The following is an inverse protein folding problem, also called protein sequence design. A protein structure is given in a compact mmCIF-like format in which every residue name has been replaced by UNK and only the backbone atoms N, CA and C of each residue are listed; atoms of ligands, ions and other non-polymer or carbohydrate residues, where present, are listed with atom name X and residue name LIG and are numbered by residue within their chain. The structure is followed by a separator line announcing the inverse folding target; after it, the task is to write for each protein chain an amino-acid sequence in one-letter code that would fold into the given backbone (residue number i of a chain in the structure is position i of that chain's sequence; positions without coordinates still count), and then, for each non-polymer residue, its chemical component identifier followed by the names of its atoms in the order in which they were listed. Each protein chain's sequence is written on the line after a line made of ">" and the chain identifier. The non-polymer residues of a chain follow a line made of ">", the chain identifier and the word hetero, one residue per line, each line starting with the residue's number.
data_IF_741409809104
#
_entry.id   IF_741409809104
#
_cell.length_a   1.000
_cell.length_b   1.000
_cell.length_c   1.000
_cell.angle_alpha   90.00
_cell.angle_beta   90.00
_cell.angle_gamma   90.00
#
_symmetry.space_group_name_H-M   'P 1'
#
loop_
_entity.id
_entity.type
_entity.pdbx_description
1 polymer ?
#
# COMPACT_ATOMS: atom_id res chain seq x y z
N UNK A 1 -5.42 -6.83 -27.85
CA UNK A 1 -5.07 -5.66 -26.92
C UNK A 1 -5.93 -6.14 -25.66
N UNK A 2 -5.08 -6.24 -24.55
CA UNK A 2 -5.82 -6.50 -22.60
C UNK A 2 -6.38 -5.64 -22.25
N UNK A 3 -7.17 -5.44 -21.54
CA UNK A 3 -8.26 -4.49 -20.51
C UNK A 3 -7.99 -4.64 -19.29
N UNK A 4 -7.64 -3.60 -18.60
CA UNK A 4 -7.85 -4.01 -16.94
C UNK A 4 -9.21 -3.46 -16.81
N UNK A 5 -9.59 -4.37 -15.42
CA UNK A 5 -10.82 -4.31 -14.87
C UNK A 5 -10.68 -3.37 -13.92
N UNK A 6 -12.34 -3.24 -13.19
CA UNK A 6 -12.40 -2.84 -11.86
C UNK A 6 -12.33 -3.28 -10.61
N UNK A 7 -11.48 -2.93 -10.05
CA UNK A 7 -11.23 -3.51 -9.06
C UNK A 7 -12.28 -2.72 -7.88
N UNK A 8 -12.75 -3.90 -7.02
CA UNK A 8 -13.16 -3.07 -5.32
C UNK A 8 -12.33 -3.24 -4.06
N UNK A 9 -12.14 -2.52 -3.49
CA UNK A 9 -10.87 -2.30 -2.14
C UNK A 9 -11.32 -1.49 -1.43
N UNK A 10 -11.06 -2.16 0.26
CA UNK A 10 -11.50 -1.16 1.05
C UNK A 10 -10.73 0.02 1.45
N UNK A 11 -10.71 1.38 1.94
CA UNK A 11 -9.33 2.21 2.72
C UNK A 11 -8.52 1.29 3.13
N UNK A 12 -8.68 0.11 3.90
CA UNK A 12 -7.62 -0.79 4.47
C UNK A 12 -6.25 -1.66 3.70
N UNK A 13 -7.46 -1.68 2.53
CA UNK A 13 -6.59 -2.29 1.27
C UNK A 13 -7.02 -3.91 0.67
N UNK A 14 -8.15 -4.21 1.64
CA UNK A 14 -8.55 -5.63 0.96
C UNK A 14 -9.47 -5.26 0.06
N UNK A 15 -9.09 -6.48 -1.12
CA UNK A 15 -9.78 -6.73 -2.23
C UNK A 15 -10.77 -7.49 -1.67
N UNK A 16 -12.01 -7.36 -2.04
CA UNK A 16 -13.28 -7.99 -2.16
C UNK A 16 -13.38 -8.24 -3.76
N UNK A 17 -12.95 -8.04 -4.50
CA UNK A 17 -12.91 -8.34 -6.21
C UNK A 17 -12.16 -7.58 -7.24
N UNK A 18 -11.37 -8.11 -8.12
CA UNK A 18 -10.48 -7.70 -8.92
C UNK A 18 -11.11 -7.41 -10.45
N UNK A 19 -12.72 -7.43 -10.31
CA UNK A 19 -13.22 -7.13 -11.80
C UNK A 19 -14.34 -7.21 -11.16
N UNK A 20 -14.80 -6.42 -10.45
CA UNK A 20 -15.85 -5.35 -10.15
C UNK A 20 -17.11 -4.97 -11.07
N UNK A 21 -16.41 -4.91 -12.52
CA UNK A 21 -17.54 -4.31 -13.89
C UNK A 21 -18.35 -5.83 -14.04
N UNK A 22 -17.74 -7.08 -13.94
CA UNK A 22 -17.58 -8.13 -15.13
C UNK A 22 -18.19 -9.26 -14.03
N UNK A 23 -18.17 -9.37 -12.26
CA UNK A 23 -18.22 -9.95 -11.17
C UNK A 23 -19.20 -9.28 -9.94
N UNK A 24 -20.73 -8.23 -10.56
CA UNK A 24 -20.89 -7.72 -9.61
C UNK A 24 -21.52 -8.35 -8.19
N UNK A 25 -21.84 -10.07 -8.47
CA UNK A 25 -21.97 -10.66 -7.14
C UNK A 25 -21.08 -11.02 -6.16
N UNK A 26 -19.71 -10.37 -6.18
CA UNK A 26 -18.13 -10.60 -5.75
C UNK A 26 -18.24 -9.56 -5.13
N UNK A 27 -19.27 -7.67 -5.54
CA UNK A 27 -19.33 -7.11 -4.68
C UNK A 27 -19.74 -6.71 -3.38
N UNK A 28 -19.23 -6.67 -2.17
CA UNK A 28 -19.47 -5.91 -1.03
C UNK A 28 -19.09 -4.33 -0.89
N UNK A 29 -20.85 -3.85 -0.33
CA UNK A 29 -21.18 -2.73 0.26
C UNK A 29 -19.90 -2.67 1.30
N UNK A 30 -19.58 -3.50 1.89
CA UNK A 30 -19.09 -2.98 2.92
C UNK A 30 -18.00 -4.19 3.26
N UNK A 31 -16.70 -3.68 3.71
CA UNK A 31 -15.64 -5.22 3.70
C UNK A 31 -16.20 -6.05 4.84
N UNK A 32 -15.91 -7.11 4.21
CA UNK A 32 -16.26 -8.54 5.20
C UNK A 32 -15.10 -8.99 6.64
N UNK A 33 -13.90 -7.88 6.29
CA UNK A 33 -12.72 -8.29 6.88
C UNK A 33 -12.44 -7.02 7.92
N UNK A 34 -12.80 -6.21 7.35
CA UNK A 34 -12.61 -4.50 8.50
C UNK A 34 -13.99 -3.51 8.36
N UNK A 35 -15.26 -3.90 7.67
CA UNK A 35 -16.71 -2.93 8.22
C UNK A 35 -16.44 -2.09 7.40
N UNK A 36 -15.42 -1.45 6.56
CA UNK A 36 -15.03 -0.28 6.27
C UNK A 36 -16.04 0.08 4.82
N UNK A 37 -16.04 1.10 4.15
CA UNK A 37 -17.35 0.96 3.02
C UNK A 37 -15.84 0.94 2.14
N UNK A 38 -16.46 -0.13 0.71
CA UNK A 38 -15.47 -0.48 -0.34
C UNK A 38 -15.53 0.80 -1.08
N UNK A 39 -14.44 1.16 -2.18
CA UNK A 39 -14.66 1.54 -3.46
C UNK A 39 -13.83 1.04 -4.64
N UNK A 40 -14.43 1.59 -5.74
CA UNK A 40 -14.30 1.29 -7.06
C UNK A 40 -13.08 1.91 -7.61
N UNK A 41 -12.97 3.28 -7.41
CA UNK A 41 -12.59 4.66 -8.07
C UNK A 41 -12.08 5.27 -6.98
N UNK A 42 -10.85 5.77 -7.76
CA UNK A 42 -9.88 6.53 -7.24
C UNK A 42 -10.83 8.08 -6.18
N UNK A 43 -10.70 8.12 -4.98
CA UNK A 43 -11.20 9.53 -4.19
C UNK A 43 -11.24 10.41 -4.37
N UNK A 44 -9.91 10.87 -5.23
CA UNK A 44 -9.16 11.75 -5.90
C UNK A 44 -9.54 12.22 -7.21
N UNK A 45 -9.77 11.70 -7.99
CA UNK A 45 -9.93 11.66 -9.59
C UNK A 45 -11.14 11.10 -10.24
N UNK A 46 -11.98 9.81 -9.28
CA UNK A 46 -12.66 9.01 -9.76
C UNK A 46 -12.55 8.14 -11.09
N UNK A 47 -11.10 7.64 -10.78
CA UNK A 47 -10.76 7.20 -12.03
C UNK A 47 -10.68 5.59 -11.31
N UNK A 48 -11.49 5.10 -12.52
CA UNK A 48 -11.41 3.33 -11.70
C UNK A 48 -10.37 2.51 -11.22
N UNK A 49 -10.34 1.65 -10.14
CA UNK A 49 -9.13 1.18 -9.65
C UNK A 49 -8.57 -0.28 -10.56
N UNK A 50 -7.32 0.32 -10.91
CA UNK A 50 -6.78 -1.06 -11.97
C UNK A 50 -6.82 -2.53 -11.11
N UNK A 51 -7.67 -3.12 -11.68
CA UNK A 51 -7.96 -5.05 -11.09
C UNK A 51 -7.66 -5.67 -12.02
N UNK A 52 -7.79 -6.44 -12.41
CA UNK A 52 -7.25 -7.72 -13.36
C UNK A 52 -6.82 -7.14 -14.79
N UNK A 53 -5.53 -7.92 -15.24
CA UNK A 53 -5.57 -7.93 -16.42
C UNK A 53 -5.63 -8.65 -17.53
N UNK A 54 -7.23 -8.46 -18.49
CA UNK A 54 -7.57 -9.42 -19.16
C UNK A 54 -7.65 -9.51 -20.62
N UNK A 55 -6.63 -10.79 -21.20
CA UNK A 55 -6.93 -10.38 -22.58
C UNK A 55 -7.33 -11.81 -23.26
N UNK A 56 -8.14 -10.99 -24.02
CA UNK A 56 -9.18 -12.12 -24.94
C UNK A 56 -8.58 -13.19 -24.89
N UNK A 57 -8.97 -14.68 -24.85
CA UNK A 57 -8.47 -15.81 -25.71
C UNK A 57 -7.17 -16.16 -24.81
N UNK A 58 -6.62 -15.46 -23.90
CA UNK A 58 -5.68 -15.84 -23.28
C UNK A 58 -5.85 -16.26 -21.59
N UNK A 59 -5.77 -17.64 -21.24
CA UNK A 59 -5.81 -18.21 -20.06
C UNK A 59 -4.21 -17.42 -19.30
N UNK A 60 -4.37 -16.74 -17.99
CA UNK A 60 -2.91 -16.28 -17.00
C UNK A 60 -3.38 -17.55 -16.09
N UNK A 61 -2.42 -17.68 -15.87
CA UNK A 61 -2.42 -17.98 -14.17
C UNK A 61 -1.65 -17.29 -13.01
N UNK A 62 -2.94 -16.66 -12.94
CA UNK A 62 -2.54 -15.33 -11.89
C UNK A 62 -2.59 -15.72 -10.59
N UNK A 63 -1.19 -14.52 -9.88
CA UNK A 63 -1.05 -14.76 -8.39
C UNK A 63 -1.81 -14.21 -7.74
N UNK A 64 -1.74 -13.77 -6.83
CA UNK A 64 -2.79 -12.93 -5.99
C UNK A 64 -2.61 -12.10 -6.42
N UNK A 65 -3.49 -11.10 -6.52
CA UNK A 65 -4.16 -9.43 -6.77
C UNK A 65 -3.83 -9.06 -5.81
N UNK A 66 -2.76 -8.01 -6.24
CA UNK A 66 -2.34 -6.68 -4.75
C UNK A 66 -3.17 -5.72 -5.54
N UNK A 67 -3.77 -4.91 -4.69
CA UNK A 67 -4.30 -3.50 -5.09
C UNK A 67 -2.95 -2.22 -5.70
N UNK A 68 -3.26 -1.61 -6.49
CA UNK A 68 -2.03 -0.78 -6.73
C UNK A 68 -1.83 0.40 -5.51
N UNK A 69 -0.63 1.02 -5.16
CA UNK A 69 -0.31 1.68 -4.14
C UNK A 69 -0.90 3.12 -4.44
N UNK A 70 -0.42 3.60 -5.74
CA UNK A 70 -1.00 4.44 -6.68
C UNK A 70 -1.84 4.59 -7.78
N UNK A 71 -2.77 5.96 -7.57
CA UNK A 71 -3.38 6.11 -8.89
C UNK A 71 -2.53 6.14 -10.29
N UNK A 72 -2.44 5.36 -10.87
CA UNK A 72 -2.42 5.56 -12.24
C UNK A 72 -2.89 6.82 -13.34
N UNK A 73 -3.37 7.41 -12.92
CA UNK A 73 -4.08 8.67 -13.52
C UNK A 73 -3.95 9.90 -12.90
N UNK A 74 -4.17 10.14 -11.31
CA UNK A 74 -3.87 11.52 -10.75
C UNK A 74 -1.85 11.07 -9.57
N UNK A 75 -1.68 10.16 -9.93
CA UNK A 75 -0.49 9.85 -9.07
C UNK A 75 -0.45 9.59 -7.87
N UNK A 76 -1.67 10.13 -6.63
CA UNK A 76 -1.82 10.57 -5.87
C UNK A 76 -2.13 9.14 -4.78
N UNK A 77 -1.95 8.72 -3.83
CA UNK A 77 -1.79 7.59 -2.92
C UNK A 77 -3.19 7.12 -2.65
N UNK A 78 -3.42 6.11 -2.60
CA UNK A 78 -4.70 5.53 -1.94
C UNK A 78 -5.03 5.21 -0.78
N UNK A 79 -5.64 5.55 -0.09
CA UNK A 79 -6.28 5.55 1.47
C UNK A 79 -5.17 4.32 1.64
N UNK A 80 -5.23 3.23 1.86
CA UNK A 80 -4.43 1.93 2.30
C UNK A 80 -2.82 2.41 2.59
N UNK A 81 -2.29 3.06 0.85
CA UNK A 81 -1.57 3.47 1.20
C UNK A 81 -1.09 4.24 2.44
N UNK A 82 -1.59 5.11 2.51
CA UNK A 82 -1.97 6.45 3.68
C UNK A 82 -1.95 5.96 5.21
N UNK A 83 -3.04 5.41 5.38
CA UNK A 83 -3.59 4.46 6.75
C UNK A 83 -2.06 4.03 7.47
N UNK A 84 -1.69 2.92 6.07
CA UNK A 84 -0.18 2.13 6.62
C UNK A 84 0.90 2.98 7.07
N UNK A 85 1.38 3.73 6.14
CA UNK A 85 2.27 4.65 6.37
C UNK A 85 2.38 5.61 8.19
N UNK A 86 0.74 5.76 8.50
CA UNK A 86 0.36 6.54 9.13
C UNK A 86 0.31 6.18 10.52
N UNK A 87 -0.14 4.52 9.98
CA UNK A 87 -0.14 3.39 11.19
C UNK A 87 1.29 2.79 12.03
N UNK A 88 2.25 2.81 10.98
CA UNK A 88 3.97 2.40 10.98
C UNK A 88 4.06 3.51 11.86
N UNK A 89 4.28 5.61 11.19
CA UNK A 89 4.77 6.22 11.87
C UNK A 89 3.83 6.37 13.83
N UNK A 90 2.60 6.17 13.92
CA UNK A 90 1.49 6.22 14.93
C UNK A 90 2.74 4.72 16.09
N UNK A 91 2.75 3.91 15.20
CA UNK A 91 3.29 2.74 16.26
C UNK A 91 5.15 3.09 16.55
N UNK A 92 5.89 3.76 15.70
CA UNK A 92 7.26 4.48 16.20
C UNK A 92 7.37 5.50 17.32
N UNK A 93 6.09 6.30 16.68
CA UNK A 93 5.91 7.46 17.83
C UNK A 93 5.64 6.60 19.73
N UNK A 94 5.06 5.67 19.30
CA UNK A 94 4.78 4.75 20.63
C UNK A 94 5.46 4.24 21.67
N UNK A 95 6.73 4.36 20.93
CA UNK A 95 8.44 3.82 21.47
C UNK A 95 9.01 4.96 22.59
N UNK A 96 8.66 6.24 22.40
CA UNK A 96 9.11 7.16 22.82
C UNK A 96 10.24 7.95 22.29
N UNK A 97 11.10 7.12 21.85
CA UNK A 97 12.39 7.35 21.51
C UNK A 97 12.44 8.05 20.35
N UNK A 98 12.04 8.39 19.66
CA UNK A 98 12.17 9.29 17.96
C UNK A 98 11.83 10.44 18.90
N UNK A 99 12.58 12.24 18.66
CA UNK A 99 12.09 13.38 18.48
C UNK A 99 11.40 13.79 17.39
N UNK A 100 10.17 14.22 17.31
CA UNK A 100 9.19 15.57 16.21
C UNK A 100 9.73 15.35 15.15
N UNK A 101 11.05 15.77 15.23
CA UNK A 101 11.70 15.96 13.99
C UNK A 101 12.37 14.63 13.22
N UNK A 102 12.82 13.59 13.90
CA UNK A 102 12.70 12.68 13.37
C UNK A 102 11.59 11.27 12.80
N UNK A 103 10.59 11.82 13.83
CA UNK A 103 9.05 11.48 13.29
C UNK A 103 8.84 12.17 12.25
N UNK A 104 9.04 12.86 12.12
CA UNK A 104 8.37 13.84 10.47
C UNK A 104 8.94 13.47 9.23
N UNK A 105 10.26 12.98 9.71
CA UNK A 105 11.42 12.54 8.67
C UNK A 105 11.06 10.80 8.40
N UNK A 106 11.11 10.76 9.54
CA UNK A 106 10.34 8.95 8.96
C UNK A 106 9.52 8.83 8.20
N UNK A 107 7.92 9.44 8.55
CA UNK A 107 7.09 9.53 7.90
C UNK A 107 7.21 10.05 6.21
N UNK A 108 8.12 11.00 6.34
CA UNK A 108 8.71 11.55 5.08
C UNK A 108 9.33 10.01 4.33
N UNK A 109 10.04 9.76 5.09
CA UNK A 109 10.98 8.32 4.26
C UNK A 109 10.10 7.15 4.19
N UNK A 110 9.29 6.98 4.68
CA UNK A 110 7.93 5.76 4.42
C UNK A 110 7.72 5.84 3.31
N UNK A 111 7.23 7.52 2.98
CA UNK A 111 6.17 8.04 1.66
C UNK A 111 7.30 8.10 0.55
N UNK A 112 8.77 8.03 0.95
CA UNK A 112 9.61 7.45 -0.67
C UNK A 112 9.90 6.32 -0.58
N UNK A 113 9.87 5.08 0.39
CA UNK A 113 9.56 3.75 0.17
C UNK A 113 8.39 2.87 -0.41
N UNK A 114 7.61 3.50 -0.21
CA UNK A 114 6.48 3.24 -1.13
C UNK A 114 6.17 3.65 -2.11
N UNK A 115 7.27 4.33 -2.54
CA UNK A 115 7.97 4.63 -4.12
C UNK A 115 9.16 4.54 -5.14
N UNK A 116 9.09 4.52 -5.92
CA UNK A 116 10.64 3.66 -6.46
C UNK A 116 10.94 5.55 -7.16
N UNK A 117 11.30 5.98 -5.85
CA UNK A 117 12.00 7.56 -5.78
C UNK A 117 13.32 7.61 -6.06
N UNK A 118 14.33 8.31 -6.70
CA UNK A 118 15.45 8.69 -6.69
C UNK A 118 16.11 8.79 -5.12
N UNK A 119 14.96 9.16 -4.30
CA UNK A 119 15.58 9.14 -2.54
C UNK A 119 15.42 7.62 -1.56
N UNK A 120 15.22 6.34 -2.72
CA UNK A 120 14.77 5.43 -2.22
C UNK A 120 15.73 4.90 -1.04
N UNK A 121 17.25 4.58 -1.43
CA UNK A 121 18.05 4.39 -1.27
C UNK A 121 18.60 5.22 0.08
N UNK A 122 18.02 6.55 0.07
CA UNK A 122 18.71 7.21 1.70
C UNK A 122 17.75 6.90 2.49
N UNK A 123 16.01 6.88 2.08
CA UNK A 123 15.26 6.75 2.86
C UNK A 123 15.17 4.79 3.67
N UNK A 124 15.82 4.09 2.99
CA UNK A 124 16.17 2.72 2.87
C UNK A 124 17.44 2.98 4.34
N UNK A 125 18.25 3.25 4.03
CA UNK A 125 19.30 3.28 4.98
C UNK A 125 19.00 4.06 6.58
N UNK A 126 17.58 5.29 6.36
CA UNK A 126 17.25 6.11 7.47
C UNK A 126 16.51 5.28 8.10
N UNK A 127 15.45 4.51 7.15
CA UNK A 127 14.23 3.46 7.91
C UNK A 127 15.14 2.33 8.49
N UNK A 128 16.45 1.69 8.51
CA UNK A 128 17.18 0.90 8.83
C UNK A 128 17.59 1.23 10.54
N UNK A 129 18.06 2.47 9.86
CA UNK A 129 18.41 3.05 11.53
C UNK A 129 17.71 3.24 12.62
N UNK A 130 16.51 3.92 11.99
CA UNK A 130 14.90 3.85 13.05
C UNK A 130 14.69 2.84 13.28
N UNK A 131 14.49 1.63 12.65
CA UNK A 131 14.22 0.03 13.19
C UNK A 131 15.24 -0.56 14.07
N UNK A 132 16.34 -0.29 13.97
CA UNK A 132 17.90 -0.48 15.07
C UNK A 132 17.56 0.22 16.43
N UNK A 133 16.79 1.39 16.04
CA UNK A 133 16.89 2.11 17.69
C UNK A 133 15.88 1.76 18.37
N UNK A 134 14.57 1.39 17.42
CA UNK A 134 13.24 1.23 18.03
C UNK A 134 13.26 -0.03 18.99
N UNK A 135 14.58 -1.05 18.29
CA UNK A 135 14.01 -2.80 18.84
C UNK A 135 12.98 -3.05 18.13
N UNK A 136 13.47 -4.54 18.22
CA UNK A 136 12.70 -5.60 17.51
C UNK A 136 11.30 -5.78 17.39
N UNK A 137 10.90 -5.43 18.49
CA UNK A 137 9.06 -5.77 18.44
C UNK A 137 8.37 -4.38 17.99
N UNK A 138 8.89 -3.43 18.20
CA UNK A 138 8.39 -2.17 17.01
C UNK A 138 9.04 -2.55 15.69
N UNK A 139 10.08 -2.69 15.13
CA UNK A 139 10.45 -3.06 13.91
C UNK A 139 10.08 -4.00 13.19
N UNK A 140 9.75 -5.35 13.93
CA UNK A 140 8.69 -5.87 13.46
C UNK A 140 7.01 -5.89 13.13
N UNK A 141 6.94 -5.03 13.97
CA UNK A 141 5.53 -4.40 13.73
C UNK A 141 5.15 -3.00 12.73
N UNK A 142 6.47 -3.00 12.98
CA UNK A 142 6.70 -1.58 11.08
C UNK A 142 6.58 -2.45 10.27
N UNK A 143 7.37 -3.14 10.13
CA UNK A 143 7.60 -4.61 9.11
C UNK A 143 6.06 -4.98 8.57
N UNK A 144 5.50 -5.67 9.25
CA UNK A 144 3.87 -5.90 8.86
C UNK A 144 3.31 -5.41 8.64
N UNK A 145 3.29 -3.84 9.17
CA UNK A 145 2.27 -3.13 8.66
C UNK A 145 2.49 -2.59 7.00
N UNK A 146 3.96 -2.41 6.76
CA UNK A 146 4.35 -1.54 5.44
C UNK A 146 4.30 -2.90 4.39
N UNK A 147 4.65 -3.66 4.56
CA UNK A 147 5.27 -4.34 3.54
C UNK A 147 4.51 -5.07 2.36
N UNK A 148 2.95 -4.66 2.40
CA UNK A 148 2.21 -4.95 1.05
C UNK A 148 2.26 -3.48 0.48
N UNK A 149 2.64 -2.52 1.04
CA UNK A 149 2.67 -0.94 0.28
C UNK A 149 4.22 -0.58 -0.08
N UNK A 150 5.74 -1.01 0.81
CA UNK A 150 6.14 -0.83 -0.26
C UNK A 150 6.59 -1.02 -1.74
N UNK A 151 7.43 -0.47 -2.22
CA UNK A 151 7.97 -0.58 -3.49
C UNK A 151 8.85 -1.92 -3.16
N UNK A 152 8.52 -3.28 -4.29
CA UNK A 152 9.76 -4.23 -4.31
C UNK A 152 10.93 -4.24 -4.67
N UNK A 153 11.92 -2.59 -4.73
CA UNK A 153 13.10 -2.46 -4.93
C UNK A 153 13.26 -1.31 -3.18
N UNK A 154 12.08 -0.97 -2.54
CA UNK A 154 12.25 -0.87 -0.88
C UNK A 154 12.58 -2.03 -0.05
N UNK A 155 11.48 -3.22 -0.67
CA UNK A 155 11.51 -4.40 -0.10
C UNK A 155 13.12 -4.91 0.56
N UNK A 156 13.58 -4.92 -1.10
CA UNK A 156 15.12 -5.70 -1.04
C UNK A 156 15.66 -4.53 -0.77
N UNK A 157 15.61 -3.07 -0.92
CA UNK A 157 16.79 -2.71 -0.10
C UNK A 157 16.67 -2.71 1.70
N UNK A 158 15.68 -2.98 1.86
CA UNK A 158 15.91 -2.63 3.23
C UNK A 158 15.74 -4.72 4.10
N UNK A 159 14.92 -5.48 3.31
CA UNK A 159 15.04 -6.76 4.01
C UNK A 159 15.66 -7.70 3.24
N UNK A 160 16.06 -7.35 1.89
CA UNK A 160 17.08 -8.20 1.16
C UNK A 160 18.69 -8.28 1.63
#
# INVERSE_FOLDING_TARGET
>A
MGIYRTAEVCPNGHVSTDSADVRPELREKFCAKCGEATMTHCPSCETPIRGDYHVEGVFGFGGEYTPPAYCHNCGQAFPWTMRKVDAAAELVESSGILSSMELAQFRADLSDLTRESPRLQIASVRFKQIMAKVGSVIAGGVRDIVVDVLSEAAKKAVWG
#
